data_IF_019964319006
#
_entry.id   IF_019964319006
#
_cell.length_a   1.000
_cell.length_b   1.000
_cell.length_c   1.000
_cell.angle_alpha   90.00
_cell.angle_beta   90.00
_cell.angle_gamma   90.00
#
_symmetry.space_group_name_H-M   'P 1'
#
loop_
_entity.id
_entity.type
_entity.pdbx_description
1 polymer ?
#
# COMPACT_ATOMS: atom_id res chain seq x y z
N UNK A 1 -14.45 -7.51 12.72
CA UNK A 1 -13.91 -8.53 11.15
C UNK A 1 -13.42 -9.69 11.81
N UNK A 2 -14.12 -10.68 10.92
CA UNK A 2 -13.90 -12.11 10.69
C UNK A 2 -12.06 -12.07 10.14
N UNK A 3 -11.73 -12.79 10.66
CA UNK A 3 -10.23 -13.40 10.10
C UNK A 3 -10.41 -14.12 8.79
N UNK A 4 -10.33 -13.07 7.78
CA UNK A 4 -10.57 -13.74 6.11
C UNK A 4 -8.87 -14.66 6.05
N UNK A 5 -9.42 -15.88 5.60
CA UNK A 5 -8.36 -16.58 5.04
C UNK A 5 -7.33 -15.20 4.30
N UNK A 6 -6.20 -15.99 3.79
CA UNK A 6 -5.43 -15.20 3.07
C UNK A 6 -5.93 -15.27 1.33
N UNK A 7 -6.39 -16.32 1.28
CA UNK A 7 -7.19 -16.20 -0.54
C UNK A 7 -8.37 -15.63 -0.55
N UNK A 8 -9.31 -15.51 0.64
CA UNK A 8 -9.98 -14.42 0.88
C UNK A 8 -9.69 -13.02 0.74
N UNK A 9 -8.94 -12.69 1.30
CA UNK A 9 -7.87 -11.18 1.55
C UNK A 9 -7.43 -10.92 0.02
N UNK A 10 -7.11 -11.93 -0.61
CA UNK A 10 -6.34 -11.92 -1.67
C UNK A 10 -7.70 -11.35 -2.92
N UNK A 11 -8.86 -11.82 -2.97
CA UNK A 11 -9.18 -12.35 -3.91
C UNK A 11 -10.43 -10.83 -3.53
N UNK A 12 -10.06 -10.42 -2.52
CA UNK A 12 -11.36 -8.97 -2.19
C UNK A 12 -10.19 -7.74 -2.25
N UNK A 13 -9.06 -7.74 -1.98
CA UNK A 13 -8.14 -7.08 -1.97
C UNK A 13 -8.21 -6.37 -3.52
N UNK A 14 -8.14 -8.13 -4.72
CA UNK A 14 -8.16 -7.35 -6.33
C UNK A 14 -9.14 -7.33 -6.33
N UNK A 15 -10.64 -6.93 -6.43
CA UNK A 15 -12.03 -6.40 -6.59
C UNK A 15 -11.56 -4.95 -6.24
N UNK A 16 -11.23 -4.89 -4.91
CA UNK A 16 -11.02 -3.39 -4.34
C UNK A 16 -10.10 -2.58 -5.73
N UNK A 17 -9.17 -3.18 -5.50
CA UNK A 17 -8.25 -2.32 -6.50
C UNK A 17 -8.39 -2.13 -7.93
N UNK A 18 -9.57 -3.07 -8.52
CA UNK A 18 -10.23 -2.77 -9.43
C UNK A 18 -11.41 -1.89 -9.56
N UNK A 19 -11.99 -1.72 -8.23
CA UNK A 19 -13.17 -0.77 -8.36
C UNK A 19 -11.78 1.03 -8.20
N UNK A 20 -11.06 0.97 -7.23
CA UNK A 20 -10.40 2.01 -7.38
C UNK A 20 -10.22 2.47 -8.62
N UNK A 21 -9.66 1.72 -9.50
CA UNK A 21 -9.09 2.23 -10.44
C UNK A 21 -7.66 1.80 -10.99
N UNK A 22 -7.23 0.00 -10.25
CA UNK A 22 -5.94 0.39 -10.24
C UNK A 22 -5.78 -0.31 -12.24
N UNK A 23 -4.34 0.68 -12.56
CA UNK A 23 -4.17 -0.09 -13.72
C UNK A 23 -3.97 -1.52 -14.01
N UNK A 24 -4.23 -1.85 -15.41
CA UNK A 24 -3.94 -3.52 -15.87
C UNK A 24 -2.32 -4.21 -15.76
N UNK A 25 -1.61 -3.13 -15.70
CA UNK A 25 -0.15 -3.42 -15.72
C UNK A 25 0.01 -3.63 -13.37
N UNK A 26 -0.61 -2.96 -12.89
CA UNK A 26 -0.54 -3.20 -11.65
C UNK A 26 -1.69 -4.29 -11.08
N UNK A 27 -2.56 -4.76 -11.45
CA UNK A 27 -3.69 -5.74 -11.24
C UNK A 27 -2.56 -6.74 -11.82
N UNK A 28 -2.03 -6.95 -12.65
CA UNK A 28 -1.40 -7.93 -12.98
C UNK A 28 -0.05 -8.66 -12.62
N UNK A 29 0.72 -7.65 -11.94
CA UNK A 29 1.82 -7.56 -10.81
C UNK A 29 1.13 -8.07 -9.76
N UNK A 30 0.43 -7.43 -8.86
CA UNK A 30 -0.93 -7.99 -7.81
C UNK A 30 -1.11 -9.34 -8.32
N UNK A 31 -1.54 -9.73 -9.18
CA UNK A 31 -2.44 -11.19 -9.79
C UNK A 31 -0.97 -12.07 -9.71
N UNK A 32 0.26 -12.05 -9.83
CA UNK A 32 1.70 -12.52 -9.73
C UNK A 32 1.74 -13.06 -8.68
N UNK A 33 2.29 -11.61 -8.04
CA UNK A 33 2.77 -11.86 -7.03
C UNK A 33 1.72 -12.90 -5.76
N UNK A 34 0.80 -12.54 -5.56
CA UNK A 34 0.03 -12.96 -4.58
C UNK A 34 -0.41 -14.69 -4.87
N UNK A 35 0.35 -15.04 -6.32
CA UNK A 35 0.28 -16.42 -6.57
C UNK A 35 1.07 -17.03 -5.88
N UNK A 36 1.97 -16.27 -5.63
CA UNK A 36 3.50 -16.49 -4.81
C UNK A 36 3.53 -16.99 -3.78
N UNK A 37 2.95 -15.55 -2.88
CA UNK A 37 2.26 -15.16 -1.55
C UNK A 37 1.56 -17.05 -1.11
N UNK A 38 0.82 -17.22 -1.90
CA UNK A 38 -0.11 -18.43 -1.41
C UNK A 38 1.02 -20.04 -1.62
N UNK A 39 1.63 -19.48 -2.76
CA UNK A 39 2.69 -21.14 -2.61
C UNK A 39 3.62 -20.86 -1.12
N UNK A 40 4.28 -19.73 -0.97
CA UNK A 40 4.74 -19.77 0.02
C UNK A 40 3.90 -19.73 1.66
N UNK A 41 2.65 -19.45 1.74
CA UNK A 41 1.98 -19.45 2.81
C UNK A 41 1.08 -20.99 2.93
N UNK A 42 1.54 -21.83 1.83
CA UNK A 42 1.31 -23.12 2.01
C UNK A 42 2.47 -23.67 2.58
N UNK A 43 3.78 -23.50 2.16
CA UNK A 43 5.04 -23.90 2.44
C UNK A 43 5.14 -23.89 3.93
N UNK A 44 4.40 -23.09 4.54
CA UNK A 44 4.67 -22.52 5.86
C UNK A 44 3.56 -22.50 6.95
N UNK A 45 2.52 -23.13 6.38
CA UNK A 45 1.37 -23.86 6.67
C UNK A 45 0.65 -22.81 7.84
N UNK A 46 0.27 -21.87 7.19
CA UNK A 46 -0.21 -20.39 7.33
C UNK A 46 -1.66 -20.15 6.59
N UNK A 47 -2.55 -19.93 6.91
CA UNK A 47 -3.70 -19.38 6.40
C UNK A 47 -4.18 -17.94 6.68
N UNK A 48 -3.27 -17.49 7.44
CA UNK A 48 -3.81 -15.93 7.70
C UNK A 48 -2.49 -15.00 7.04
N UNK A 49 -3.15 -13.80 6.67
CA UNK A 49 -2.04 -12.89 6.36
C UNK A 49 -1.54 -11.77 7.71
N UNK A 50 -0.36 -11.27 7.44
CA UNK A 50 0.53 -10.61 8.69
C UNK A 50 1.48 -9.88 7.99
N UNK A 51 1.48 -8.71 8.46
CA UNK A 51 2.58 -7.34 7.18
C UNK A 51 3.97 -8.46 7.87
N UNK A 52 4.20 -8.48 8.91
CA UNK A 52 5.60 -9.31 9.17
C UNK A 52 5.75 -10.40 8.34
N UNK A 53 4.90 -11.42 8.16
CA UNK A 53 4.53 -12.49 7.04
C UNK A 53 4.84 -12.16 5.54
N UNK A 54 4.03 -11.08 5.14
CA UNK A 54 4.25 -10.34 3.74
C UNK A 54 5.85 -10.06 3.79
N UNK A 55 6.47 -9.41 4.38
CA UNK A 55 7.88 -8.93 4.36
C UNK A 55 8.57 -10.26 4.38
N UNK A 56 8.73 -10.51 5.66
CA UNK A 56 9.54 -12.53 5.27
C UNK A 56 9.19 -12.77 3.36
N UNK A 57 8.45 -12.64 3.13
CA UNK A 57 8.30 -13.61 1.89
C UNK A 57 8.75 -12.54 0.82
N UNK A 58 8.83 -11.45 0.73
CA UNK A 58 9.31 -10.48 0.03
C UNK A 58 10.92 -10.71 0.50
N UNK A 59 11.70 -11.01 1.29
CA UNK A 59 13.13 -10.85 1.98
C UNK A 59 13.21 -12.34 0.85
N UNK A 60 12.73 -13.58 0.87
CA UNK A 60 13.17 -15.00 1.12
C UNK A 60 12.77 -14.87 -0.41
N UNK A 61 11.91 -14.31 -1.23
CA UNK A 61 11.30 -14.62 -2.59
C UNK A 61 12.49 -13.57 -3.67
N UNK A 62 12.35 -12.67 -2.93
CA UNK A 62 13.13 -11.36 -4.13
C UNK A 62 14.18 -10.94 -3.55
N UNK A 63 15.39 -11.30 -2.29
CA UNK A 63 15.78 -10.41 -1.66
C UNK A 63 15.60 -9.27 -1.05
N UNK A 64 14.94 -8.44 -0.79
CA UNK A 64 14.57 -7.10 -1.02
C UNK A 64 15.30 -6.17 0.09
N UNK A 65 15.84 -6.41 0.62
CA UNK A 65 16.87 -5.70 1.61
C UNK A 65 18.08 -5.76 0.32
N UNK A 66 18.40 -6.59 0.04
CA UNK A 66 19.47 -6.24 -0.63
C UNK A 66 19.11 -6.01 -1.82
N UNK A 67 17.78 -6.01 -2.13
CA UNK A 67 18.01 -4.84 -3.57
C UNK A 67 17.78 -3.32 -3.36
N UNK A 68 17.39 -3.33 -1.86
CA UNK A 68 17.24 -1.75 -1.39
C UNK A 68 18.56 -1.50 -1.87
N UNK A 69 19.54 -1.69 -1.05
CA UNK A 69 20.58 -0.95 -0.59
C UNK A 69 21.38 -1.16 -2.02
N UNK A 70 20.99 -1.90 -3.45
CA UNK A 70 21.53 -2.01 -4.73
C UNK A 70 20.52 -0.10 -5.14
N UNK A 71 19.45 0.09 -4.53
CA UNK A 71 18.76 0.92 -5.30
C UNK A 71 18.05 0.40 -6.42
N UNK A 72 18.00 -1.16 -6.51
CA UNK A 72 17.43 -1.72 -7.59
C UNK A 72 15.74 -2.61 -7.50
N UNK A 73 15.79 -1.70 -6.11
CA UNK A 73 14.20 -2.15 -5.60
C UNK A 73 13.03 -1.89 -6.65
N UNK A 74 12.17 -3.20 -6.51
CA UNK A 74 10.69 -2.94 -7.11
C UNK A 74 9.74 -2.56 -6.20
N UNK A 75 9.48 -1.04 -6.40
CA UNK A 75 8.09 -0.69 -5.27
C UNK A 75 7.02 -0.88 -5.80
N UNK A 76 6.63 -1.51 -6.96
CA UNK A 76 5.82 -2.40 -6.96
C UNK A 76 5.57 -3.92 -6.09
N UNK A 77 6.19 -4.49 -5.60
CA UNK A 77 5.86 -5.72 -4.83
C UNK A 77 5.51 -5.14 -3.58
N UNK A 78 6.38 -4.29 -2.72
CA UNK A 78 5.98 -3.63 -1.41
C UNK A 78 4.80 -3.39 -1.57
N UNK A 79 4.19 -2.13 -2.36
CA UNK A 79 2.77 -2.21 -3.04
C UNK A 79 1.86 -2.95 -3.18
N UNK A 80 2.06 -4.04 -3.55
CA UNK A 80 1.27 -5.25 -3.58
C UNK A 80 0.65 -5.98 -2.15
N UNK A 81 1.95 -6.40 -1.27
CA UNK A 81 1.95 -6.08 0.10
C UNK A 81 1.06 -5.86 1.32
N UNK A 82 1.44 -4.25 0.75
CA UNK A 82 0.83 -2.75 1.52
C UNK A 82 -0.57 -2.61 0.92
N UNK A 83 -1.06 -2.98 -0.01
CA UNK A 83 -2.46 -3.48 -0.18
C UNK A 83 -3.32 -4.21 0.35
N UNK A 84 -2.28 -5.64 0.90
CA UNK A 84 -3.43 -6.66 1.50
C UNK A 84 -3.69 -6.02 3.21
N UNK A 85 -2.58 -5.60 3.30
CA UNK A 85 -2.81 -5.06 5.36
C UNK A 85 -3.45 -3.32 5.27
N UNK A 86 -3.73 -2.81 3.84
CA UNK A 86 -4.72 -1.64 3.92
C UNK A 86 -6.02 -2.14 4.05
N UNK A 87 -6.45 -3.53 2.91
CA UNK A 87 -7.67 -4.14 2.72
C UNK A 87 -8.33 -4.70 4.04
N UNK A 88 -7.24 -5.66 4.58
CA UNK A 88 -7.32 -6.17 5.37
C UNK A 88 -7.57 -5.36 7.28
N UNK A 89 -7.03 -4.31 6.80
CA UNK A 89 -7.01 -3.15 8.02
C UNK A 89 -9.18 -2.13 8.16
N UNK A 90 -9.12 -1.96 7.31
CA UNK A 90 -10.01 -0.68 6.59
C UNK A 90 -11.09 -1.69 5.61
N UNK A 91 -10.97 -2.54 4.93
CA UNK A 91 -11.87 -3.07 4.18
C UNK A 91 -11.85 -1.79 2.40
N UNK A 92 -10.49 -1.15 2.26
CA UNK A 92 -10.65 -0.45 1.60
C UNK A 92 -9.14 -0.50 1.01
N UNK A 93 -8.72 0.22 0.02
CA UNK A 93 -7.35 0.02 -0.69
C UNK A 93 -7.37 1.47 -1.26
N UNK A 94 -5.81 2.32 -1.01
CA UNK A 94 -5.86 3.24 -1.79
C UNK A 94 -5.00 3.41 -2.56
N UNK A 95 -4.93 3.40 -3.56
CA UNK A 95 -4.01 3.43 -4.68
C UNK A 95 -3.29 4.98 -4.62
N UNK A 96 -2.05 4.63 -4.14
CA UNK A 96 -0.92 5.63 -3.70
C UNK A 96 -0.30 5.92 -5.56
N UNK A 97 -1.19 5.36 -6.82
CA UNK A 97 -1.23 5.90 -7.86
C UNK A 97 -1.56 7.31 -8.46
N UNK A 98 -2.53 7.69 -7.40
CA UNK A 98 -3.43 8.41 -7.89
C UNK A 98 -2.21 9.79 -6.93
N UNK A 99 -1.52 10.67 -7.54
CA UNK A 99 -1.35 12.38 -6.93
C UNK A 99 -2.36 12.27 -5.59
N UNK A 100 -2.10 12.76 -4.78
CA UNK A 100 -2.74 13.04 -3.58
C UNK A 100 -3.77 14.27 -3.62
N UNK A 101 -4.64 14.49 -4.58
CA UNK A 101 -5.74 15.39 -4.96
C UNK A 101 -6.78 14.96 -3.90
N UNK A 102 -6.93 14.59 -3.31
CA UNK A 102 -7.82 14.91 -1.71
C UNK A 102 -7.64 16.37 -1.79
N UNK A 103 -8.00 17.16 -1.98
CA UNK A 103 -8.37 18.79 -1.74
C UNK A 103 -9.38 18.30 -0.49
N UNK A 104 -8.22 18.18 0.58
CA UNK A 104 -9.08 18.17 2.01
C UNK A 104 -9.37 18.93 2.37
N UNK A 105 -10.48 20.05 2.04
CA UNK A 105 -10.84 20.82 2.77
C UNK A 105 -11.24 20.59 4.25
N UNK A 106 -10.90 21.29 5.30
CA UNK A 106 -10.67 21.23 6.45
C UNK A 106 -12.31 22.04 7.02
N UNK A 107 -13.29 21.55 7.75
CA UNK A 107 -14.58 21.64 8.16
C UNK A 107 -14.09 23.35 9.03
N UNK A 108 -15.47 24.22 8.15
CA UNK A 108 -14.67 25.54 8.55
C UNK A 108 -14.51 26.03 10.10
N UNK A 109 -14.85 25.25 11.35
CA UNK A 109 -14.73 25.10 12.85
C UNK A 109 -12.84 24.83 12.77
N UNK A 110 -12.19 24.32 11.99
CA UNK A 110 -10.93 23.91 11.85
C UNK A 110 -9.54 24.26 10.57
N UNK A 111 -10.66 25.15 9.85
CA UNK A 111 -9.51 25.77 8.25
C UNK A 111 -8.66 27.27 9.67
N UNK A 112 -8.92 27.60 10.04
CA UNK A 112 -7.82 28.57 10.73
C UNK A 112 -6.83 28.23 11.44
N UNK A 113 -7.00 27.09 12.44
CA UNK A 113 -6.07 26.26 12.89
C UNK A 113 -5.30 25.39 12.03
N UNK A 114 -5.76 25.25 11.07
CA UNK A 114 -4.96 24.20 9.72
C UNK A 114 -4.21 25.01 8.96
N UNK A 115 -4.87 26.15 8.70
CA UNK A 115 -3.84 27.35 7.45
C UNK A 115 -2.88 27.82 8.37
N UNK A 116 -2.80 27.88 9.85
CA UNK A 116 -1.99 28.37 10.69
C UNK A 116 -0.89 27.61 11.00
N UNK A 117 -1.12 26.33 11.03
CA UNK A 117 -0.37 25.09 11.54
C UNK A 117 0.46 25.05 10.34
N UNK A 118 -0.16 24.66 8.88
CA UNK A 118 0.44 24.78 7.70
C UNK A 118 1.30 25.79 7.06
N UNK A 119 1.24 27.26 7.40
CA UNK A 119 1.69 28.51 7.31
C UNK A 119 3.21 28.10 8.04
N UNK A 120 3.06 27.66 8.94
CA UNK A 120 4.23 27.80 10.64
C UNK A 120 5.05 26.71 9.83
N UNK A 121 4.80 25.47 9.42
CA UNK A 121 5.90 24.19 8.67
C UNK A 121 6.58 24.78 7.26
N UNK A 122 5.84 25.41 6.50
CA UNK A 122 6.41 26.23 5.49
C UNK A 122 7.21 27.39 5.64
N UNK A 123 6.95 28.38 6.85
CA UNK A 123 8.19 29.08 7.37
C UNK A 123 9.61 28.38 8.22
N UNK A 124 9.66 27.08 8.83
CA UNK A 124 10.38 26.00 9.17
C UNK A 124 10.98 25.43 8.00
N UNK A 125 10.88 25.39 6.33
CA UNK A 125 11.31 24.93 5.84
C UNK A 125 10.46 23.62 5.56
N UNK A 126 9.30 23.28 5.55
CA UNK A 126 8.78 21.66 5.61
C UNK A 126 7.91 22.52 4.36
N UNK A 127 8.60 22.01 3.09
CA UNK A 127 7.44 22.95 1.90
C UNK A 127 6.40 21.83 1.67
N UNK A 128 5.69 21.71 1.43
CA UNK A 128 4.93 20.91 0.27
C UNK A 128 5.32 20.71 -0.53
N UNK A 129 5.49 19.02 -0.81
CA UNK A 129 6.04 18.05 -2.15
C UNK A 129 5.66 18.99 -3.51
N UNK A 130 6.70 20.26 -3.93
CA UNK A 130 6.17 20.21 -5.63
C UNK A 130 6.35 18.99 -6.42
N UNK A 131 5.84 18.05 -6.64
CA UNK A 131 5.41 16.86 -7.55
C UNK A 131 5.52 17.63 -8.71
N UNK A 132 6.47 18.53 -9.34
CA UNK A 132 6.28 19.01 -10.53
C UNK A 132 6.66 17.81 -11.55
N UNK A 133 5.88 17.40 -12.15
CA UNK A 133 6.07 16.10 -13.36
C UNK A 133 6.87 16.91 -14.17
#
# INVERSE_FOLDING_TARGET
MENLTLQQLINQTKEALIEAGASNYYQNVFKTLTKQLLLYAKEHNTESFSMDFGLQFLEDHYSMSSKIEQKKWCATYSRCINALAEYQHSGNVTLYLVMDKRAYTFPDSFKDSAESYLSHREKTGIIKKSNKV
#
